data_IF_067629497217
#
_entry.id   IF_067629497217
#
_cell.length_a   1.000
_cell.length_b   1.000
_cell.length_c   1.000
_cell.angle_alpha   90.00
_cell.angle_beta   90.00
_cell.angle_gamma   90.00
#
_symmetry.space_group_name_H-M   'P 1'
#
loop_
_entity.id
_entity.type
_entity.pdbx_description
1 polymer ?
#
# COMPACT_ATOMS: atom_id res chain seq x y z
N UNK A 1 -7.75 -22.68 0.43
CA UNK A 1 -7.66 -21.83 -0.46
C UNK A 1 -7.18 -20.35 -0.16
N UNK A 2 -6.08 -20.14 -0.86
CA UNK A 2 -6.21 -18.21 -0.63
C UNK A 2 -6.76 -17.42 -0.55
N UNK A 3 -7.22 -16.50 0.11
CA UNK A 3 -8.11 -15.20 -0.38
C UNK A 3 -7.41 -14.74 -1.61
N UNK A 4 -8.82 -14.03 -1.86
CA UNK A 4 -8.51 -13.49 -3.41
C UNK A 4 -7.49 -12.03 -3.33
N UNK A 5 -7.16 -11.64 -4.03
CA UNK A 5 -6.61 -9.98 -4.16
C UNK A 5 -7.84 -9.26 -4.74
N UNK A 6 -7.92 -8.37 -3.73
CA UNK A 6 -8.98 -7.59 -4.82
C UNK A 6 -8.66 -6.34 -5.01
N UNK A 7 -8.98 -5.77 -6.14
CA UNK A 7 -8.76 -4.46 -7.04
C UNK A 7 -9.87 -3.99 -7.03
N UNK A 8 -9.99 -2.50 -6.76
CA UNK A 8 -10.12 -1.64 -6.95
C UNK A 8 -10.24 -0.96 -8.50
N UNK A 9 -11.27 -0.94 -9.18
CA UNK A 9 -11.58 -0.77 -10.89
C UNK A 9 -12.62 1.00 -10.60
N UNK A 10 -12.06 2.22 -11.47
CA UNK A 10 -13.31 2.78 -11.64
C UNK A 10 -13.13 2.96 -13.41
N UNK A 11 -12.23 2.71 -13.84
CA UNK A 11 -12.25 2.72 -15.61
C UNK A 11 -11.00 3.52 -16.01
N UNK A 12 -10.09 4.35 -15.36
CA UNK A 12 -8.84 5.43 -15.41
C UNK A 12 -7.54 4.17 -15.83
N UNK A 13 -6.66 4.99 -16.68
CA UNK A 13 -5.65 3.55 -16.42
C UNK A 13 -4.82 3.65 -15.57
N UNK A 14 -4.90 4.35 -13.98
CA UNK A 14 -3.74 3.97 -12.87
C UNK A 14 -4.69 3.20 -12.66
N UNK A 15 -6.22 2.52 -12.84
CA UNK A 15 -7.11 1.44 -12.02
C UNK A 15 -6.41 0.32 -12.76
N UNK A 16 -6.34 0.29 -14.13
CA UNK A 16 -5.97 -0.55 -15.13
C UNK A 16 -4.48 -1.08 -14.85
N UNK A 17 -3.33 -0.04 -14.35
CA UNK A 17 -1.83 -0.76 -14.12
C UNK A 17 -2.14 -1.38 -13.00
N UNK A 18 -3.10 -0.59 -11.69
CA UNK A 18 -3.65 -1.56 -10.18
C UNK A 18 -3.35 -3.17 -10.82
N UNK A 19 -4.58 -3.30 -11.61
CA UNK A 19 -5.28 -4.63 -12.39
C UNK A 19 -4.09 -5.27 -12.46
N UNK A 20 -2.66 -4.70 -13.64
CA UNK A 20 -2.11 -5.62 -13.87
C UNK A 20 -0.99 -5.89 -12.71
N UNK A 21 -0.48 -5.08 -12.28
CA UNK A 21 0.31 -5.48 -10.76
C UNK A 21 -0.88 -6.59 -9.79
N UNK A 22 -1.73 -6.51 -9.33
CA UNK A 22 -2.48 -7.35 -8.98
C UNK A 22 -2.51 -8.76 -9.48
N UNK A 23 -2.27 -8.96 -10.81
CA UNK A 23 -2.62 -9.76 -11.77
C UNK A 23 -1.54 -10.66 -11.56
N UNK A 24 -0.43 -9.97 -11.54
CA UNK A 24 0.82 -10.52 -11.08
C UNK A 24 1.45 -11.09 -9.57
N UNK A 25 0.65 -10.14 -8.67
CA UNK A 25 0.73 -10.69 -7.43
C UNK A 25 -0.50 -12.11 -6.90
N UNK A 26 -1.18 -12.02 -7.95
CA UNK A 26 -2.43 -13.07 -7.69
C UNK A 26 -1.52 -14.20 -8.06
N UNK A 27 -1.16 -14.33 -9.56
CA UNK A 27 0.23 -15.41 -10.08
C UNK A 27 0.96 -15.88 -8.71
N UNK A 28 1.63 -15.09 -8.23
CA UNK A 28 3.07 -15.02 -7.43
C UNK A 28 2.63 -15.65 -6.34
N UNK A 29 0.72 -15.66 -5.76
CA UNK A 29 0.57 -16.05 -4.55
C UNK A 29 -0.50 -17.73 -5.18
N UNK A 30 -0.51 -17.83 -6.27
CA UNK A 30 -1.59 -18.67 -6.66
C UNK A 30 -3.51 -18.37 -5.97
N UNK A 31 -3.38 -16.93 -5.76
CA UNK A 31 -4.31 -16.44 -5.46
C UNK A 31 -5.53 -15.97 -6.65
N UNK A 32 -6.67 -15.81 -6.52
CA UNK A 32 -7.58 -15.66 -7.58
C UNK A 32 -7.80 -14.06 -7.14
N UNK A 33 -8.11 -13.35 -8.49
CA UNK A 33 -8.38 -11.78 -8.70
C UNK A 33 -9.55 -11.43 -8.57
N UNK A 34 -9.95 -10.36 -7.65
CA UNK A 34 -11.22 -9.82 -8.07
C UNK A 34 -11.46 -8.42 -8.27
N UNK A 35 -11.68 -8.25 -9.15
CA UNK A 35 -12.04 -6.87 -9.70
C UNK A 35 -13.84 -6.24 -8.81
N UNK A 36 -13.39 -5.10 -8.52
CA UNK A 36 -14.55 -4.56 -7.53
C UNK A 36 -14.59 -2.98 -8.17
N UNK A 37 -15.74 -2.95 -8.72
CA UNK A 37 -16.39 -1.50 -9.40
C UNK A 37 -17.07 -0.97 -8.33
N UNK A 38 -16.85 0.34 -7.65
CA UNK A 38 -18.36 0.87 -7.43
C UNK A 38 -18.21 2.25 -7.49
N UNK A 39 -19.85 2.41 -7.53
CA UNK A 39 -20.06 3.98 -7.73
C UNK A 39 -21.82 4.09 -7.66
N UNK A 40 -21.90 5.15 -7.46
CA UNK A 40 -23.16 5.95 -7.07
C UNK A 40 -24.21 5.95 -8.38
N UNK A 41 -24.06 5.17 -9.72
CA UNK A 41 -24.68 4.98 -10.72
C UNK A 41 -26.11 5.39 -10.73
N UNK A 42 -26.45 4.12 -10.15
CA UNK A 42 -27.84 4.10 -9.66
C UNK A 42 -28.76 5.82 -9.06
N UNK A 43 -28.16 6.05 -8.65
CA UNK A 43 -28.79 7.49 -7.68
C UNK A 43 -28.50 8.70 -8.89
N UNK A 44 -27.47 8.42 -9.74
CA UNK A 44 -27.04 9.16 -10.85
C UNK A 44 -28.05 9.02 -11.97
N UNK A 45 -28.07 7.98 -12.06
CA UNK A 45 -29.29 7.40 -12.85
C UNK A 45 -30.96 7.83 -12.75
N UNK A 46 -30.91 7.91 -11.73
CA UNK A 46 -32.28 8.07 -11.00
C UNK A 46 -32.75 9.33 -10.58
N UNK A 47 -31.96 10.61 -10.41
CA UNK A 47 -32.00 11.76 -10.15
C UNK A 47 -32.19 12.34 -12.10
N UNK A 48 -31.95 11.41 -13.03
CA UNK A 48 -32.44 12.08 -14.44
C UNK A 48 -34.15 11.89 -14.25
N UNK A 49 -34.54 12.61 -15.15
CA UNK A 49 -35.38 12.47 -16.01
C UNK A 49 -35.90 11.08 -15.95
N UNK A 50 -37.06 10.10 -16.32
CA UNK A 50 -36.83 8.79 -17.29
C UNK A 50 -37.26 9.48 -18.97
N UNK A 51 -36.42 8.93 -19.64
CA UNK A 51 -36.05 9.28 -20.74
C UNK A 51 -35.11 9.80 -21.02
N UNK A 52 -33.92 10.41 -20.02
CA UNK A 52 -32.84 11.03 -20.59
C UNK A 52 -31.64 10.18 -21.39
N UNK A 53 -30.90 10.65 -21.98
CA UNK A 53 -30.56 10.04 -23.03
C UNK A 53 -29.09 9.10 -22.55
N UNK A 54 -28.82 9.89 -21.66
CA UNK A 54 -27.79 8.72 -20.41
C UNK A 54 -28.38 8.26 -19.39
N UNK A 55 -29.36 7.79 -18.73
CA UNK A 55 -29.86 6.95 -18.06
C UNK A 55 -29.46 5.40 -17.96
N UNK A 56 -29.13 4.94 -19.27
CA UNK A 56 -28.32 3.27 -19.30
C UNK A 56 -26.93 3.96 -19.42
N UNK A 57 -26.60 4.64 -19.30
CA UNK A 57 -24.84 5.44 -19.96
C UNK A 57 -24.00 4.81 -18.59
N UNK A 58 -24.27 5.45 -17.89
CA UNK A 58 -23.89 4.89 -16.28
C UNK A 58 -23.36 3.27 -15.95
N UNK A 59 -23.99 2.81 -15.91
CA UNK A 59 -24.42 1.09 -15.87
C UNK A 59 -23.76 0.63 -17.22
N UNK A 60 -24.09 0.87 -18.46
CA UNK A 60 -22.95 0.40 -18.98
C UNK A 60 -21.39 0.54 -19.24
N UNK A 61 -20.99 2.11 -18.70
CA UNK A 61 -19.94 2.67 -18.75
C UNK A 61 -19.23 1.38 -17.52
N UNK A 62 -19.75 1.02 -16.51
CA UNK A 62 -19.13 0.46 -14.82
C UNK A 62 -19.05 -1.25 -15.45
N UNK A 63 -20.14 -1.58 -16.61
CA UNK A 63 -19.98 -3.04 -17.00
C UNK A 63 -18.66 -2.91 -18.34
N UNK A 64 -18.75 -1.92 -18.47
CA UNK A 64 -17.42 -1.71 -19.75
C UNK A 64 -16.13 -1.96 -18.85
N UNK A 65 -16.27 -1.06 -17.95
CA UNK A 65 -15.13 -0.70 -17.11
C UNK A 65 -14.45 -2.28 -16.51
N UNK A 66 -15.41 -2.45 -15.90
CA UNK A 66 -14.76 -4.44 -15.52
C UNK A 66 -14.50 -5.09 -16.65
N UNK A 67 -15.32 -5.01 -17.97
CA UNK A 67 -14.78 -6.02 -18.76
C UNK A 67 -13.59 -5.64 -20.00
N UNK A 68 -13.57 -4.37 -19.54
CA UNK A 68 -11.72 -3.89 -20.10
C UNK A 68 -10.53 -3.96 -18.64
N UNK A 69 -11.19 -4.14 -17.40
CA UNK A 69 -10.21 -4.58 -16.60
C UNK A 69 -10.25 -6.01 -16.66
N UNK A 70 -10.83 -6.63 -16.92
CA UNK A 70 -10.71 -8.14 -16.88
C UNK A 70 -9.52 -8.82 -18.35
N UNK A 71 -10.35 -8.05 -19.11
CA UNK A 71 -9.87 -8.72 -20.41
C UNK A 71 -7.88 -8.01 -20.09
N UNK A 72 -7.73 -6.85 -19.01
CA UNK A 72 -6.43 -6.54 -19.21
C UNK A 72 -5.22 -7.75 -18.11
N UNK A 73 -6.30 -7.68 -17.31
CA UNK A 73 -5.87 -8.45 -16.27
C UNK A 73 -5.30 -10.16 -17.05
N UNK A 74 -6.05 -10.93 -17.95
CA UNK A 74 -5.97 -12.15 -18.49
C UNK A 74 -4.73 -11.80 -19.17
N UNK A 75 -4.61 -10.89 -20.07
CA UNK A 75 -3.51 -10.28 -21.26
C UNK A 75 -2.51 -10.27 -20.52
N UNK A 76 -2.53 -9.74 -19.05
CA UNK A 76 -0.86 -10.06 -18.39
C UNK A 76 -0.81 -11.05 -17.64
N UNK A 77 -2.07 -11.96 -17.22
CA UNK A 77 -1.34 -13.36 -16.81
C UNK A 77 -2.95 -14.22 -16.79
N UNK A 78 -2.80 -14.99 -18.10
CA UNK A 78 -3.64 -15.60 -18.55
C UNK A 78 -4.35 -17.12 -17.32
N UNK A 79 -3.22 -17.41 -16.63
CA UNK A 79 -3.68 -18.64 -15.51
C UNK A 79 -4.12 -18.20 -14.43
N UNK A 80 -4.38 -16.90 -14.20
CA UNK A 80 -4.81 -16.26 -12.92
C UNK A 80 -6.82 -16.25 -13.06
N UNK A 81 -7.56 -16.73 -12.06
CA UNK A 81 -8.88 -16.83 -12.11
C UNK A 81 -9.16 -15.41 -11.63
N UNK A 82 -9.62 -14.82 -12.78
CA UNK A 82 -10.36 -13.42 -12.44
C UNK A 82 -12.04 -13.61 -12.29
N UNK A 83 -12.87 -12.87 -11.28
CA UNK A 83 -14.01 -12.64 -11.18
C UNK A 83 -14.18 -11.04 -11.09
N UNK A 84 -15.57 -10.20 -11.25
CA UNK A 84 -15.95 -9.24 -11.24
C UNK A 84 -17.12 -8.99 -10.71
N UNK A 85 -17.14 -7.89 -9.63
CA UNK A 85 -18.10 -7.36 -9.00
C UNK A 85 -18.50 -6.08 -9.03
N UNK A 86 -20.05 -5.60 -9.37
CA UNK A 86 -20.26 -4.34 -9.48
C UNK A 86 -21.29 -4.03 -8.35
N UNK A 87 -20.82 -3.28 -8.10
CA UNK A 87 -21.47 -2.27 -6.48
C UNK A 87 -22.23 -0.88 -7.24
N UNK A 88 -23.73 -0.73 -6.53
CA UNK A 88 -24.21 0.84 -6.69
C UNK A 88 -23.76 1.11 -5.14
N UNK A 89 -22.89 1.42 -5.01
CA UNK A 89 -22.47 2.08 -3.68
C UNK A 89 -21.32 2.77 -3.69
N UNK A 90 -21.16 3.67 -2.64
CA UNK A 90 -19.81 4.54 -2.69
C UNK A 90 -19.14 3.33 -2.39
N UNK A 91 -17.75 3.59 -3.55
CA UNK A 91 -16.30 2.71 -3.77
C UNK A 91 -15.76 2.94 -2.39
N UNK A 92 -15.22 3.84 -1.20
CA UNK A 92 -14.72 3.29 -0.07
C UNK A 92 -15.20 2.62 0.92
N UNK A 93 -16.94 2.56 1.20
CA UNK A 93 -17.09 1.56 1.89
C UNK A 93 -17.11 -0.39 1.20
N UNK A 94 -17.62 -0.49 0.24
CA UNK A 94 -17.55 -1.43 -0.48
C UNK A 94 -16.19 -1.93 -0.38
N UNK A 95 -14.72 -1.28 -0.50
CA UNK A 95 -13.63 -1.70 -0.88
C UNK A 95 -12.92 -2.19 0.52
N UNK A 96 -13.32 -1.81 1.29
CA UNK A 96 -13.04 -1.56 3.12
C UNK A 96 -14.06 -2.84 3.59
N UNK A 97 -15.33 -2.98 2.90
CA UNK A 97 -15.84 -4.44 3.42
C UNK A 97 -15.04 -5.46 2.45
N UNK A 98 -14.59 -5.64 1.14
CA UNK A 98 -13.98 -6.60 0.31
C UNK A 98 -12.70 -6.76 1.17
N UNK A 99 -11.58 -5.81 2.06
CA UNK A 99 -10.81 -6.10 2.31
C UNK A 99 -10.89 -6.92 3.84
N UNK A 100 -12.33 -7.58 4.27
CA UNK A 100 -12.42 -8.85 5.15
C UNK A 100 -12.21 -10.21 4.83
N UNK A 101 -12.35 -9.91 3.14
CA UNK A 101 -12.12 -11.64 2.65
C UNK A 101 -11.37 -11.36 1.79
N UNK A 102 -10.07 -10.71 1.62
CA UNK A 102 -9.77 -10.61 0.75
C UNK A 102 -7.30 -10.91 1.44
N UNK A 103 -7.07 -11.46 0.84
CA UNK A 103 -5.73 -11.16 1.27
C UNK A 103 -4.83 -9.83 1.09
N UNK A 104 -5.32 -8.80 0.04
CA UNK A 104 -4.54 -7.23 -0.12
C UNK A 104 -6.14 -6.77 -1.06
N UNK A 105 -5.95 -5.35 -0.81
CA UNK A 105 -6.48 -4.68 -2.18
C UNK A 105 -5.75 -3.92 -2.38
N UNK A 106 -5.96 -3.98 -3.95
CA UNK A 106 -5.04 -2.79 -4.40
C UNK A 106 -5.38 -1.42 -5.09
N UNK A 107 -5.22 -1.01 -5.06
CA UNK A 107 -5.61 0.46 -6.01
C UNK A 107 -4.82 1.22 -6.32
N UNK A 108 -5.37 1.77 -7.71
CA UNK A 108 -4.21 2.54 -8.39
C UNK A 108 -4.42 4.09 -8.08
N UNK A 109 -3.05 4.80 -8.35
CA UNK A 109 -3.04 6.42 -8.01
C UNK A 109 -2.66 7.01 -9.41
N UNK A 110 -3.70 7.93 -9.27
CA UNK A 110 -3.40 8.19 -10.65
C UNK A 110 -2.47 9.62 -10.68
N UNK A 111 -1.93 9.39 -11.33
CA UNK A 111 -0.44 10.05 -11.81
C UNK A 111 -1.43 11.12 -13.25
N UNK A 112 -1.40 12.80 -12.72
CA UNK A 112 -1.68 13.40 -13.87
C UNK A 112 -0.23 13.63 -14.64
N UNK A 113 -0.74 13.45 -15.71
CA UNK A 113 0.36 13.42 -17.09
C UNK A 113 1.19 15.30 -17.06
N UNK A 114 2.08 15.15 -16.82
CA UNK A 114 3.12 16.55 -17.41
C UNK A 114 3.01 17.48 -15.54
N UNK A 115 4.22 17.43 -14.92
CA UNK A 115 4.55 18.13 -14.03
C UNK A 115 3.49 18.10 -12.78
N UNK A 116 4.17 17.49 -11.75
CA UNK A 116 3.95 17.57 -10.08
C UNK A 116 2.56 17.07 -9.84
N UNK A 117 2.43 16.04 -9.92
CA UNK A 117 1.80 15.49 -8.50
C UNK A 117 1.00 14.25 -8.59
N UNK A 118 1.19 12.81 -8.28
CA UNK A 118 0.12 11.88 -8.48
C UNK A 118 -0.84 12.03 -7.03
N UNK A 119 -1.66 11.80 -7.33
CA UNK A 119 -2.93 11.85 -6.22
C UNK A 119 -3.39 10.70 -6.06
N UNK A 120 -3.46 10.35 -4.47
CA UNK A 120 -4.17 9.29 -4.09
C UNK A 120 -5.48 10.33 -3.88
N UNK A 121 -6.48 10.29 -4.27
CA UNK A 121 -7.87 10.19 -4.15
C UNK A 121 -8.61 10.19 -2.48
N UNK A 122 -9.42 10.46 -2.21
CA UNK A 122 -10.16 10.19 -0.71
C UNK A 122 -10.75 8.71 -0.77
N UNK A 123 -11.23 8.10 -1.96
CA UNK A 123 -11.33 6.35 -1.77
C UNK A 123 -9.63 5.91 -1.13
N UNK A 124 -8.68 6.02 -2.20
CA UNK A 124 -7.83 5.40 -1.76
C UNK A 124 -6.90 5.41 -0.35
N UNK A 125 -6.79 6.70 0.04
CA UNK A 125 -6.63 7.49 1.86
C UNK A 125 -7.52 6.75 2.57
N UNK A 126 -8.74 7.07 2.30
CA UNK A 126 -10.31 6.01 3.20
C UNK A 126 -9.68 4.45 3.37
N UNK A 127 -9.82 4.09 2.28
CA UNK A 127 -9.06 2.54 2.33
C UNK A 127 -8.04 2.03 3.27
N UNK A 128 -7.00 2.83 2.94
CA UNK A 128 -5.92 2.42 3.46
C UNK A 128 -5.91 2.56 4.87
N UNK A 129 -6.53 3.75 5.56
CA UNK A 129 -6.96 3.98 6.95
C UNK A 129 -7.91 2.78 7.50
N UNK A 130 -8.97 2.75 6.35
CA UNK A 130 -10.04 1.75 7.24
C UNK A 130 -9.50 0.36 6.94
N UNK A 131 -9.15 -0.26 5.73
CA UNK A 131 -9.13 -1.97 5.27
C UNK A 131 -8.44 -2.83 6.39
N UNK A 132 -9.05 -3.82 6.62
CA UNK A 132 -8.08 -5.09 7.10
C UNK A 132 -7.36 -5.91 6.91
N UNK A 133 -7.19 -5.69 5.61
CA UNK A 133 -5.68 -6.63 4.85
C UNK A 133 -5.02 -5.21 4.78
N UNK A 134 -3.94 -5.66 4.40
CA UNK A 134 -2.84 -4.95 3.50
C UNK A 134 -3.68 -4.49 2.38
N UNK A 135 -3.13 -3.01 2.24
CA UNK A 135 -3.49 -2.12 1.04
C UNK A 135 -2.31 -1.94 0.43
N UNK A 136 -2.00 -2.02 -1.24
CA UNK A 136 -1.37 -1.49 -2.34
C UNK A 136 -1.84 -0.73 -3.37
N UNK A 137 -1.03 0.56 -2.81
CA UNK A 137 -1.33 1.18 -3.67
C UNK A 137 -0.34 1.50 -4.79
N UNK A 138 -0.90 1.40 -5.93
CA UNK A 138 -0.01 1.09 -7.36
C UNK A 138 0.18 2.36 -8.12
N UNK A 139 1.31 2.81 -8.07
CA UNK A 139 1.73 4.47 -8.70
C UNK A 139 2.62 3.93 -10.01
N UNK A 140 2.42 4.60 -11.03
CA UNK A 140 3.00 5.14 -12.83
C UNK A 140 4.60 5.24 -12.84
N UNK A 141 5.19 3.96 -12.55
CA UNK A 141 6.36 4.25 -12.76
C UNK A 141 6.71 4.36 -14.81
N UNK A 142 6.63 5.89 -14.93
CA UNK A 142 7.24 6.15 -16.15
C UNK A 142 9.10 5.76 -16.29
N UNK A 143 9.18 4.92 -15.22
CA UNK A 143 10.75 4.42 -14.91
C UNK A 143 11.14 3.54 -15.99
N UNK A 144 12.76 2.96 -16.08
CA UNK A 144 12.49 1.75 -16.43
C UNK A 144 12.42 0.53 -15.38
N UNK A 145 12.08 -0.39 -15.88
CA UNK A 145 11.56 -1.60 -14.91
C UNK A 145 12.65 -1.90 -13.33
N UNK A 146 12.19 -2.34 -12.39
CA UNK A 146 12.91 -2.42 -11.67
C UNK A 146 14.38 -3.89 -11.61
N UNK A 147 15.49 -3.20 -11.77
CA UNK A 147 16.67 -4.27 -11.61
C UNK A 147 16.06 -5.67 -10.78
N UNK A 148 16.52 -6.98 -11.73
CA UNK A 148 16.01 -8.09 -10.87
C UNK A 148 17.94 -8.05 -10.38
N UNK A 149 17.96 -8.84 -9.00
CA UNK A 149 16.72 -9.53 -8.73
C UNK A 149 16.29 -8.08 -7.79
N UNK A 150 14.67 -7.85 -7.75
CA UNK A 150 13.83 -6.74 -6.68
C UNK A 150 14.58 -6.35 -5.48
N UNK A 151 14.14 -5.34 -5.06
CA UNK A 151 13.93 -4.92 -3.71
C UNK A 151 12.67 -4.33 -2.89
N UNK A 152 12.51 -4.91 -2.02
CA UNK A 152 11.95 -4.30 -0.85
C UNK A 152 12.19 -3.63 0.05
N UNK A 153 11.63 -2.74 0.78
CA UNK A 153 11.75 -1.77 1.52
C UNK A 153 10.86 -1.87 2.69
N UNK A 154 11.33 -2.00 3.78
CA UNK A 154 10.30 -1.43 4.76
C UNK A 154 10.44 -1.17 6.30
N UNK A 155 9.93 0.16 6.00
CA UNK A 155 10.04 0.90 7.28
C UNK A 155 9.35 0.54 8.72
N UNK A 156 10.17 0.48 9.73
CA UNK A 156 10.50 -0.27 10.70
C UNK A 156 9.99 0.80 12.06
N UNK A 157 9.04 0.62 13.08
CA UNK A 157 8.40 2.03 13.77
C UNK A 157 8.94 1.38 15.29
N UNK A 158 8.68 2.17 16.44
CA UNK A 158 8.96 1.77 17.72
C UNK A 158 9.06 0.40 18.20
N UNK A 159 7.90 -0.13 18.32
CA UNK A 159 7.98 -1.79 18.52
C UNK A 159 7.86 -2.35 17.37
N UNK A 160 8.70 -3.53 17.11
CA UNK A 160 8.83 -4.41 15.86
C UNK A 160 8.46 -5.44 16.04
N UNK A 161 8.92 -6.38 17.31
CA UNK A 161 8.29 -7.44 17.65
C UNK A 161 7.13 -7.67 17.55
N UNK A 162 6.58 -8.58 16.84
CA UNK A 162 5.00 -9.13 16.00
C UNK A 162 4.53 -7.79 15.46
N UNK A 163 5.56 -6.95 14.40
CA UNK A 163 4.92 -6.17 13.46
C UNK A 163 4.32 -7.14 12.23
N UNK A 164 2.96 -6.72 11.88
CA UNK A 164 2.36 -7.39 10.70
C UNK A 164 2.64 -6.65 9.38
N UNK A 165 3.38 -5.50 9.57
CA UNK A 165 4.26 -5.19 8.57
C UNK A 165 5.37 -5.68 8.22
N UNK A 166 6.24 -6.14 9.26
CA UNK A 166 7.66 -6.84 8.93
C UNK A 166 7.02 -8.40 8.36
N UNK A 167 6.11 -8.86 9.13
CA UNK A 167 5.81 -10.48 8.38
C UNK A 167 5.58 -10.18 6.71
N UNK A 168 4.41 -9.37 6.65
CA UNK A 168 4.12 -8.72 4.89
C UNK A 168 5.11 -8.79 4.33
N UNK A 169 6.30 -8.01 4.67
CA UNK A 169 7.82 -7.66 3.86
C UNK A 169 8.43 -8.93 3.29
N UNK A 170 8.24 -9.31 4.65
CA UNK A 170 9.36 -10.61 4.68
C UNK A 170 8.92 -11.94 3.62
N UNK A 171 7.51 -12.06 4.26
CA UNK A 171 6.65 -12.96 2.31
C UNK A 171 6.50 -12.38 1.35
N UNK A 172 6.29 -11.09 1.05
CA UNK A 172 6.66 -10.58 -0.15
C UNK A 172 8.18 -10.72 -0.78
N UNK A 173 9.20 -10.47 0.01
CA UNK A 173 10.80 -10.59 -0.22
C UNK A 173 11.15 -12.00 -0.74
N UNK A 174 10.50 -13.21 0.09
CA UNK A 174 10.24 -14.64 -0.31
C UNK A 174 9.81 -14.61 -1.59
N UNK A 175 8.34 -14.43 -1.74
CA UNK A 175 7.89 -14.83 -3.02
C UNK A 175 8.25 -14.35 -4.08
N UNK A 176 8.75 -13.15 -3.85
CA UNK A 176 9.49 -12.19 -5.41
C UNK A 176 10.92 -12.72 -5.37
N UNK A 177 11.67 -13.42 -4.75
CA UNK A 177 12.98 -13.53 -4.18
C UNK A 177 13.79 -11.85 -4.30
N UNK A 178 13.08 -11.38 -3.75
CA UNK A 178 13.34 -9.97 -3.87
C UNK A 178 14.31 -9.85 -2.45
N UNK A 179 15.64 -8.67 -2.34
CA UNK A 179 15.84 -8.83 -1.17
C UNK A 179 15.40 -7.57 -0.65
N UNK A 180 15.71 -7.62 1.15
CA UNK A 180 14.50 -7.00 1.85
C UNK A 180 15.61 -5.79 3.04
N UNK A 181 14.83 -4.30 2.34
CA UNK A 181 15.96 -3.57 2.57
C UNK A 181 15.16 -2.88 4.49
N UNK A 182 15.54 -3.26 5.33
CA UNK A 182 14.93 -2.80 6.76
C UNK A 182 15.54 -1.23 7.26
N UNK A 183 14.59 -0.17 7.18
CA UNK A 183 14.60 1.10 7.39
C UNK A 183 14.46 1.30 8.63
N UNK A 184 15.17 1.72 9.51
CA UNK A 184 14.79 2.86 10.85
C UNK A 184 15.61 3.53 10.95
N UNK A 185 14.38 4.85 11.14
CA UNK A 185 14.77 6.26 11.47
C UNK A 185 14.90 6.57 13.45
N UNK A 186 16.43 7.24 13.47
CA UNK A 186 16.85 7.77 14.72
C UNK A 186 16.17 8.96 14.93
N UNK A 187 15.29 9.65 15.83
CA UNK A 187 14.25 10.71 15.61
C UNK A 187 15.36 11.81 16.10
N UNK A 188 15.43 13.04 15.10
CA UNK A 188 15.81 13.99 16.39
C UNK A 188 14.66 14.58 17.46
N UNK A 189 15.41 14.43 18.51
CA UNK A 189 14.03 14.90 19.59
C UNK A 189 14.09 17.01 19.44
N UNK A 190 12.87 17.05 19.23
CA UNK A 190 13.13 18.68 19.00
C UNK A 190 12.74 19.02 20.59
N UNK A 191 14.29 20.23 20.42
CA UNK A 191 13.99 20.93 21.81
C UNK A 191 14.53 20.20 22.97
N UNK A 192 15.79 20.27 22.93
CA UNK A 192 16.63 20.44 24.60
C UNK A 192 17.68 21.34 24.38
N UNK A 193 17.58 22.43 25.14
CA UNK A 193 18.27 23.71 24.73
C UNK A 193 20.02 22.69 25.35
N UNK A 194 20.83 24.09 25.53
CA UNK A 194 22.52 23.44 25.10
C UNK A 194 22.73 23.03 26.37
N UNK A 195 21.89 23.20 27.61
CA UNK A 195 22.06 23.38 29.07
C UNK A 195 22.37 21.17 29.51
N UNK A 196 21.29 20.24 28.57
CA UNK A 196 20.86 19.40 29.07
C UNK A 196 22.34 18.66 28.71
N UNK A 197 23.46 18.83 27.69
CA UNK A 197 23.36 18.10 26.74
C UNK A 197 24.77 17.04 26.91
N UNK A 198 24.96 17.14 28.10
CA UNK A 198 26.40 16.21 28.51
C UNK A 198 26.11 14.82 29.08
N UNK A 199 25.39 14.82 30.42
CA UNK A 199 25.00 13.22 30.37
C UNK A 199 23.50 12.43 30.41
N UNK A 200 22.83 13.27 29.76
CA UNK A 200 21.45 12.59 29.45
C UNK A 200 21.28 12.48 28.58
N UNK A 201 22.51 13.00 27.26
CA UNK A 201 21.55 13.21 25.49
C UNK A 201 22.79 11.74 25.37
N UNK A 202 23.96 11.13 26.05
CA UNK A 202 24.77 10.03 25.63
C UNK A 202 23.60 8.63 25.75
N UNK A 203 23.24 9.26 27.39
CA UNK A 203 22.26 7.46 27.82
C UNK A 203 20.40 7.51 26.61
N UNK A 204 20.06 8.80 26.50
CA UNK A 204 19.00 8.58 25.64
C UNK A 204 19.48 8.49 24.36
N UNK A 205 21.17 8.73 23.35
CA UNK A 205 21.50 8.06 22.12
C UNK A 205 21.23 6.63 22.46
N UNK A 206 22.62 6.17 23.52
CA UNK A 206 22.38 4.65 23.42
C UNK A 206 20.90 3.72 24.07
N UNK A 207 20.50 4.02 24.70
CA UNK A 207 19.38 3.62 24.85
C UNK A 207 17.89 3.95 23.92
N UNK A 208 18.44 4.65 22.71
CA UNK A 208 17.81 4.64 21.74
C UNK A 208 18.49 3.89 20.09
N UNK A 209 19.47 3.68 20.68
CA UNK A 209 20.52 2.90 19.98
C UNK A 209 19.85 1.17 20.02
N UNK A 210 19.70 0.91 21.49
CA UNK A 210 19.54 -0.12 22.02
C UNK A 210 18.19 -0.84 21.30
N UNK A 211 17.10 0.36 21.87
CA UNK A 211 15.16 0.24 20.89
C UNK A 211 15.81 0.07 19.44
N UNK A 212 16.41 0.52 18.83
CA UNK A 212 16.23 0.88 17.69
C UNK A 212 17.26 -0.65 16.83
N UNK A 213 17.80 -0.79 17.35
CA UNK A 213 18.65 -2.26 17.47
C UNK A 213 17.79 -3.41 17.72
N UNK A 214 16.96 -3.35 19.18
CA UNK A 214 16.17 -4.91 19.14
C UNK A 214 14.83 -4.74 18.51
N UNK A 215 14.23 -3.46 17.96
CA UNK A 215 13.04 -3.84 16.71
C UNK A 215 13.47 -4.00 15.74
N UNK A 216 14.64 -4.33 14.34
CA UNK A 216 15.46 -4.70 13.73
C UNK A 216 15.51 -6.07 14.32
N UNK A 217 16.60 -6.05 15.14
CA UNK A 217 16.97 -7.61 15.56
C UNK A 217 15.61 -8.57 15.34
N UNK A 218 14.07 -8.27 16.27
CA UNK A 218 12.72 -8.99 16.17
C UNK A 218 12.78 -9.36 14.47
N UNK A 219 12.62 -8.76 13.63
CA UNK A 219 12.09 -8.89 12.65
C UNK A 219 13.46 -10.37 11.90
N UNK A 220 14.76 -9.36 12.31
CA UNK A 220 15.55 -10.63 11.81
C UNK A 220 15.47 -12.04 12.43
N UNK A 221 15.31 -12.35 13.57
CA UNK A 221 14.68 -13.74 14.16
C UNK A 221 13.66 -14.65 13.40
N UNK A 222 12.57 -13.68 12.72
CA UNK A 222 11.49 -14.05 11.52
C UNK A 222 12.02 -14.61 9.97
N UNK A 223 13.07 -14.19 9.80
CA UNK A 223 14.20 -14.23 8.28
C UNK A 223 13.99 -15.59 8.20
N UNK A 224 13.39 -16.06 6.69
CA UNK A 224 13.74 -17.52 6.32
C UNK A 224 15.13 -17.34 5.83
N UNK A 225 16.03 -18.99 5.66
CA UNK A 225 17.40 -19.00 4.99
C UNK A 225 17.12 -18.83 3.22
N UNK A 226 18.23 -17.66 3.41
CA UNK A 226 18.54 -17.49 1.99
C UNK A 226 17.76 -16.16 1.74
N UNK A 227 17.02 -15.56 1.94
CA UNK A 227 16.98 -14.33 1.87
C UNK A 227 17.73 -13.13 2.32
N UNK A 228 18.58 -12.18 1.75
CA UNK A 228 19.27 -11.62 1.17
C UNK A 228 18.77 -10.00 2.20
N UNK A 229 19.41 -9.80 3.69
CA UNK A 229 18.51 -8.76 4.20
C UNK A 229 19.55 -7.02 4.17
N UNK A 230 19.37 -6.32 4.11
CA UNK A 230 19.78 -5.22 3.98
C UNK A 230 20.03 -3.85 5.44
N UNK A 231 20.39 -3.14 6.06
CA UNK A 231 19.72 -2.97 7.27
C UNK A 231 20.43 -1.37 6.90
N UNK A 232 19.59 -0.47 7.19
CA UNK A 232 19.86 0.89 7.33
C UNK A 232 19.24 1.95 8.19
N UNK A 233 19.71 2.11 9.65
CA UNK A 233 19.47 3.08 10.03
C UNK A 233 20.23 4.17 9.92
N UNK A 234 19.54 5.25 9.97
CA UNK A 234 19.45 6.69 9.52
C UNK A 234 18.93 7.51 10.50
N UNK A 235 20.06 8.96 10.19
CA UNK A 235 19.23 9.66 11.68
C UNK A 235 18.65 10.66 10.74
N UNK A 236 17.47 11.39 11.17
CA UNK A 236 16.31 12.04 10.13
C UNK A 236 14.84 11.67 10.57
N UNK A 237 14.02 12.48 9.92
CA UNK A 237 12.44 12.28 9.95
C UNK A 237 12.38 11.42 8.90
N UNK A 238 11.46 9.99 9.53
CA UNK A 238 10.98 8.82 8.73
C UNK A 238 10.35 9.07 7.66
N UNK A 239 9.48 10.24 7.14
CA UNK A 239 8.65 10.37 6.44
C UNK A 239 10.02 10.53 4.99
N UNK A 240 11.08 11.45 5.06
CA UNK A 240 11.81 11.91 4.51
C UNK A 240 13.26 11.09 3.83
N UNK A 241 13.45 10.12 4.96
CA UNK A 241 14.25 8.86 4.85
C UNK A 241 13.68 8.13 3.98
N UNK A 242 12.04 7.51 4.24
CA UNK A 242 11.23 6.62 3.36
C UNK A 242 11.22 6.77 1.97
N UNK A 243 10.49 8.30 1.83
CA UNK A 243 10.69 8.96 0.91
C UNK A 243 11.66 8.89 0.08
N UNK A 244 12.79 9.17 0.14
CA UNK A 244 14.31 8.46 -0.49
C UNK A 244 14.19 7.20 -0.61
N UNK A 245 14.14 6.26 -0.04
CA UNK A 245 14.28 4.88 -0.01
C UNK A 245 13.24 4.17 -1.45
N UNK A 246 11.99 5.45 -1.15
CA UNK A 246 10.79 4.81 -1.94
C UNK A 246 11.74 4.38 -3.65
N UNK A 247 12.46 5.41 -3.76
CA UNK A 247 13.58 5.42 -5.53
C UNK A 247 14.39 4.32 -5.50
N UNK A 248 14.45 3.23 -4.29
CA UNK A 248 15.44 2.63 -4.72
C UNK A 248 15.18 0.91 -4.43
N UNK A 249 13.50 0.74 -4.47
CA UNK A 249 12.61 -0.18 -4.16
C UNK A 249 11.36 -0.49 -4.76
N UNK A 250 11.27 -1.28 -5.13
CA UNK A 250 10.32 -2.10 -5.96
C UNK A 250 8.72 -2.00 -5.53
N UNK A 251 8.99 -1.99 -3.95
CA UNK A 251 8.13 -1.63 -2.91
C UNK A 251 8.51 -1.42 -1.85
N UNK A 252 7.41 -0.44 -1.16
CA UNK A 252 7.64 0.22 -0.04
C UNK A 252 6.65 -0.25 1.29
N UNK A 253 7.16 -1.03 2.23
CA UNK A 253 6.12 -1.26 3.27
C UNK A 253 6.01 -0.89 4.18
N UNK A 254 4.73 -0.54 5.15
CA UNK A 254 4.92 0.39 6.36
C UNK A 254 3.32 0.11 6.97
N UNK A 255 3.63 -0.49 8.51
CA UNK A 255 3.03 -0.73 8.93
C UNK A 255 1.89 0.98 9.62
N UNK A 256 0.74 0.44 9.92
CA UNK A 256 -0.11 0.80 10.46
C UNK A 256 -0.74 0.86 11.92
N UNK A 257 -0.80 1.51 12.53
CA UNK A 257 -0.95 1.69 13.97
C UNK A 257 -2.32 2.21 13.86
N UNK A 258 -3.42 2.17 13.86
CA UNK A 258 -4.96 2.56 14.25
C UNK A 258 -4.58 3.24 16.10
N UNK A 259 -4.29 4.28 15.99
CA UNK A 259 -4.31 4.50 17.67
C UNK A 259 -5.76 4.80 17.87
N UNK A 260 -6.33 4.64 18.95
CA UNK A 260 -7.41 4.13 19.75
C UNK A 260 -8.69 5.47 19.14
N UNK A 261 -9.74 4.95 19.22
CA UNK A 261 -11.18 5.55 19.54
C UNK A 261 -10.94 7.25 18.68
N UNK A 262 -9.85 8.02 18.02
CA UNK A 262 -10.39 9.22 17.62
C UNK A 262 -11.36 8.98 16.06
N UNK A 263 -12.54 9.83 15.93
CA UNK A 263 -13.00 9.97 14.39
C UNK A 263 -12.46 10.92 13.89
N UNK A 264 -11.18 10.59 13.12
CA UNK A 264 -10.25 11.72 12.39
C UNK A 264 -8.98 11.50 11.28
N UNK A 265 -8.43 11.13 12.23
CA UNK A 265 -7.14 10.55 12.23
C UNK A 265 -6.70 9.16 11.89
N UNK A 266 -6.63 8.38 11.09
CA UNK A 266 -6.14 6.93 11.27
C UNK A 266 -5.21 6.33 10.12
N UNK A 267 -4.53 7.10 9.57
CA UNK A 267 -3.25 6.72 9.16
C UNK A 267 -2.09 7.32 9.21
N UNK A 268 -1.35 6.93 9.73
CA UNK A 268 0.04 7.48 10.74
C UNK A 268 1.10 8.35 9.70
N UNK A 269 1.60 9.27 9.58
CA UNK A 269 2.10 10.63 8.98
C UNK A 269 3.08 9.67 8.01
N UNK A 270 3.94 9.01 8.02
CA UNK A 270 4.68 8.53 7.11
C UNK A 270 4.24 7.62 6.06
N UNK A 271 2.90 6.77 6.67
CA UNK A 271 1.81 5.91 5.80
C UNK A 271 1.53 7.04 4.52
N UNK A 272 1.04 7.92 5.55
CA UNK A 272 0.03 9.16 4.84
C UNK A 272 0.90 9.67 3.56
N UNK A 273 2.16 10.09 4.31
CA UNK A 273 3.15 10.60 3.33
C UNK A 273 3.79 10.11 1.92
N UNK A 274 3.92 8.36 2.44
CA UNK A 274 4.18 7.62 1.32
C UNK A 274 3.31 7.88 0.68
N UNK A 275 1.76 7.16 1.09
CA UNK A 275 0.75 7.34 -0.30
C UNK A 275 0.51 8.55 -0.81
N UNK A 276 1.09 9.53 -0.58
CA UNK A 276 0.98 10.61 -1.76
C UNK A 276 2.03 11.13 -2.70
N UNK A 277 3.62 10.57 -2.11
CA UNK A 277 4.63 10.77 -2.84
C UNK A 277 5.71 9.83 -2.94
N UNK A 278 5.42 8.57 -2.69
CA UNK A 278 6.76 7.89 -2.98
C UNK A 278 6.52 7.47 -4.60
N UNK A 279 7.73 6.88 -4.80
CA UNK A 279 8.27 6.55 -6.24
C UNK A 279 7.74 5.12 -6.82
N UNK A 280 7.84 4.35 -5.82
CA UNK A 280 7.12 3.12 -6.20
C UNK A 280 5.89 2.69 -5.28
N UNK A 281 5.65 1.54 -5.49
CA UNK A 281 4.48 0.97 -5.01
C UNK A 281 4.07 1.22 -3.37
N UNK A 282 3.10 1.08 -2.58
CA UNK A 282 3.30 1.30 -1.18
C UNK A 282 1.97 0.67 -0.54
N UNK A 283 2.49 -0.28 0.29
CA UNK A 283 1.89 -1.26 1.02
C UNK A 283 1.58 -0.66 2.76
N UNK A 284 0.50 -0.53 2.47
CA UNK A 284 -0.24 -0.39 3.82
C UNK A 284 -0.70 -1.38 5.14
N UNK A 285 0.49 -1.79 5.82
CA UNK A 285 -0.38 -3.21 6.53
C UNK A 285 -1.17 -2.40 7.71
N UNK A 286 -2.25 -2.68 8.31
CA UNK A 286 -2.43 -2.42 9.44
C UNK A 286 -2.20 -3.46 10.55
N UNK A 287 -2.00 -2.91 11.44
CA UNK A 287 -0.62 -4.03 12.77
C UNK A 287 -2.05 -4.45 13.60
N UNK A 288 -3.07 -4.48 13.09
CA UNK A 288 -4.01 -5.01 14.48
C UNK A 288 -4.59 -6.79 13.73
N UNK A 289 -3.33 -7.00 12.69
CA UNK A 289 -4.14 -8.43 11.99
C UNK A 289 -3.16 -9.95 12.47
#
# INVERSE_FOLDING_TARGET
MVLPIAVGIDGSEASLRAVEWAADEAALRGARLRLVEASLWERLEGDLLPGHPNAPYERMRVERNAAVAERRALERRPDVRVTSAVFAEAPQPVLVRESRTATAVVLGCRDSHGVDRAFLGSVGLGVAGHARCPVIVVRGSDGPPPAAPGRIGLGVGGRAGKSAAARFALEEAALRGASLRIVRTRGRHPLETAAERTLSAKALEEAGRGKADASVADVLRDIRDGLAVDRRTTEGHAREVLLAVSREVDLIVVGDRRRGEHPGVRLNSVAHALLLHASCPVAVVPEHM
#
